data_IF_639946310896
#
_entry.id   IF_639946310896
#
_cell.length_a   1.000
_cell.length_b   1.000
_cell.length_c   1.000
_cell.angle_alpha   90.00
_cell.angle_beta   90.00
_cell.angle_gamma   90.00
#
_symmetry.space_group_name_H-M   'P 1'
#
loop_
_entity.id
_entity.type
_entity.pdbx_description
1 polymer ?
#
# COMPACT_ATOMS: atom_id res chain seq x y z
N UNK A 1 -9.50 -7.44 -8.97
CA UNK A 1 -9.96 -6.96 -7.29
C UNK A 1 -9.20 -5.56 -7.47
N UNK A 2 -9.33 -4.75 -7.64
CA UNK A 2 -9.44 -3.27 -7.30
C UNK A 2 -10.16 -2.47 -6.14
N UNK A 3 -9.93 -1.06 -6.20
CA UNK A 3 -10.46 -0.02 -5.60
C UNK A 3 -11.67 0.14 -6.45
N UNK A 4 -12.65 -0.09 -6.29
CA UNK A 4 -14.30 0.22 -7.15
C UNK A 4 -14.23 1.87 -7.80
N UNK A 5 -13.78 2.60 -6.48
CA UNK A 5 -14.14 4.00 -6.22
C UNK A 5 -12.60 4.42 -7.01
N UNK A 6 -11.52 4.21 -7.34
CA UNK A 6 -10.22 4.45 -7.75
C UNK A 6 -10.45 5.85 -8.36
N UNK A 7 -11.48 5.89 -9.49
CA UNK A 7 -11.64 7.05 -10.31
C UNK A 7 -12.32 8.31 -9.07
N UNK A 8 -12.48 8.14 -8.60
CA UNK A 8 -13.37 9.09 -7.51
C UNK A 8 -12.63 9.77 -6.12
N UNK A 9 -11.63 8.08 -5.83
CA UNK A 9 -10.34 8.70 -4.98
C UNK A 9 -9.62 10.01 -5.64
N UNK A 10 -9.04 10.15 -6.48
CA UNK A 10 -8.33 10.75 -7.49
C UNK A 10 -8.89 12.04 -8.22
N UNK A 11 -10.18 11.76 -8.54
CA UNK A 11 -11.46 13.16 -8.42
C UNK A 11 -11.36 13.98 -6.87
N UNK A 12 -11.60 12.96 -5.76
CA UNK A 12 -11.93 13.53 -4.24
C UNK A 12 -10.12 14.24 -3.86
N UNK A 13 -8.92 13.46 -4.21
CA UNK A 13 -7.86 14.21 -4.19
C UNK A 13 -7.54 15.62 -4.94
N UNK A 14 -8.01 15.65 -6.04
CA UNK A 14 -7.86 16.60 -7.25
C UNK A 14 -8.56 18.19 -6.31
N UNK A 15 -10.03 17.51 -5.90
CA UNK A 15 -10.68 18.86 -5.16
C UNK A 15 -9.90 19.48 -3.59
N UNK A 16 -9.38 18.33 -2.76
CA UNK A 16 -8.84 18.62 -1.49
C UNK A 16 -7.31 19.35 -1.77
N UNK A 17 -7.29 18.92 -3.15
CA UNK A 17 -5.27 19.42 -3.33
C UNK A 17 -5.22 20.03 -4.68
N UNK A 18 -4.32 21.10 -4.93
CA UNK A 18 -4.64 21.82 -6.28
C UNK A 18 -3.71 20.67 -7.17
N UNK A 19 -2.77 19.93 -6.59
CA UNK A 19 -1.99 18.92 -7.27
C UNK A 19 -1.68 17.32 -6.35
N UNK A 20 -1.89 17.03 -7.31
CA UNK A 20 -1.71 15.72 -7.07
C UNK A 20 -0.41 14.73 -7.10
N UNK A 21 0.29 14.31 -5.75
CA UNK A 21 1.71 13.67 -5.59
C UNK A 21 1.68 12.42 -5.82
N UNK A 22 2.69 11.66 -6.49
CA UNK A 22 2.82 10.46 -6.26
C UNK A 22 4.53 10.18 -5.65
N UNK A 23 4.59 9.72 -5.02
CA UNK A 23 5.63 9.42 -4.19
C UNK A 23 6.27 7.68 -3.86
N UNK A 24 7.50 7.74 -4.77
CA UNK A 24 7.90 5.77 -4.00
C UNK A 24 8.86 6.17 -3.08
N UNK A 25 8.73 5.26 -2.20
CA UNK A 25 8.91 4.87 -0.75
C UNK A 25 10.68 5.07 -0.98
N UNK A 26 11.63 5.78 -0.13
CA UNK A 26 12.73 5.39 -0.24
C UNK A 26 13.39 3.91 0.58
N UNK A 27 12.45 3.33 0.94
CA UNK A 27 13.00 2.29 1.69
C UNK A 27 12.13 1.07 1.01
N UNK A 28 12.12 1.43 -0.52
CA UNK A 28 11.72 0.62 -1.58
C UNK A 28 12.74 -0.01 -2.22
N UNK A 29 13.05 -0.84 -2.66
CA UNK A 29 14.40 -1.82 -3.35
C UNK A 29 14.54 -1.44 -4.84
N UNK A 30 15.65 -1.35 -5.05
CA UNK A 30 15.88 -1.17 -6.44
C UNK A 30 15.49 -2.50 -7.45
N UNK A 31 14.75 -1.95 -8.53
CA UNK A 31 14.00 -3.20 -9.43
C UNK A 31 15.22 -3.82 -9.68
N UNK A 32 14.53 -4.73 -9.99
CA UNK A 32 15.66 -6.03 -10.64
C UNK A 32 14.74 -7.39 -12.04
N UNK A 33 14.59 -7.33 -12.82
CA UNK A 33 13.57 -7.94 -13.31
C UNK A 33 13.23 -9.47 -13.10
N UNK A 34 14.38 -10.13 -12.43
CA UNK A 34 14.87 -11.36 -11.73
C UNK A 34 14.32 -11.92 -10.59
N UNK A 35 14.18 -10.64 -10.21
CA UNK A 35 13.36 -10.87 -8.76
C UNK A 35 11.97 -10.76 -7.96
N UNK A 36 11.61 -11.08 -7.09
CA UNK A 36 10.15 -11.15 -6.80
C UNK A 36 10.46 -10.04 -5.85
N UNK A 37 9.03 -8.79 -6.02
CA UNK A 37 8.51 -8.03 -5.18
C UNK A 37 7.11 -7.87 -4.96
N UNK A 38 6.99 -7.55 -3.48
CA UNK A 38 5.58 -6.92 -3.61
C UNK A 38 5.56 -5.38 -2.77
N UNK A 39 4.14 -4.82 -3.67
CA UNK A 39 4.26 -3.53 -3.30
C UNK A 39 3.16 -3.27 -2.61
N UNK A 40 3.11 -1.74 -1.68
CA UNK A 40 1.42 -1.49 -1.76
C UNK A 40 1.51 0.00 -2.23
N UNK A 41 0.20 0.72 -2.86
CA UNK A 41 0.30 1.97 -3.06
C UNK A 41 -1.07 2.50 -2.05
N UNK A 42 -0.59 3.67 -1.15
CA UNK A 42 -1.44 4.10 -0.17
C UNK A 42 -2.40 4.97 -0.83
N UNK A 43 -3.38 5.51 -0.42
CA UNK A 43 -4.10 6.41 -1.19
C UNK A 43 -4.28 7.51 0.20
N UNK A 44 -5.44 7.00 1.45
CA UNK A 44 -5.62 7.93 2.01
C UNK A 44 -5.30 6.94 3.99
N UNK A 45 -4.84 7.97 4.33
CA UNK A 45 -5.23 7.46 5.74
C UNK A 45 -5.77 8.32 6.82
N UNK A 46 -6.99 7.44 7.61
CA UNK A 46 -7.97 8.17 8.49
C UNK A 46 -8.84 8.74 7.68
N UNK A 47 -8.61 8.26 6.29
CA UNK A 47 -9.33 9.13 5.25
C UNK A 47 -9.08 10.32 4.65
N UNK A 48 -8.21 10.72 5.09
CA UNK A 48 -6.71 11.96 4.37
C UNK A 48 -6.35 11.52 4.03
N UNK A 49 -6.28 12.55 2.28
CA UNK A 49 -5.12 12.63 1.59
C UNK A 49 -3.58 13.05 1.71
N UNK A 50 -3.72 13.81 3.18
CA UNK A 50 -2.32 14.49 3.40
C UNK A 50 -2.53 13.90 4.78
N UNK A 51 -1.07 13.24 5.28
CA UNK A 51 -1.08 12.67 6.81
C UNK A 51 0.59 12.46 7.22
N UNK A 52 0.70 12.40 8.45
CA UNK A 52 1.73 11.97 8.71
C UNK A 52 2.10 10.87 9.58
N UNK A 53 2.82 10.06 9.37
CA UNK A 53 3.16 8.90 9.83
C UNK A 53 3.35 8.96 11.34
N UNK A 54 2.96 8.95 12.17
CA UNK A 54 2.83 8.83 13.86
C UNK A 54 2.69 6.88 13.97
N UNK A 55 2.47 6.44 13.76
CA UNK A 55 2.30 4.81 14.36
C UNK A 55 3.41 4.05 14.18
N UNK A 56 5.03 4.51 13.76
CA UNK A 56 6.00 3.88 13.90
C UNK A 56 6.48 3.65 12.52
N UNK A 57 7.80 2.72 12.68
CA UNK A 57 7.59 2.48 11.64
C UNK A 57 9.19 2.49 10.71
N UNK A 58 9.64 2.48 9.34
CA UNK A 58 10.84 2.89 8.99
C UNK A 58 10.30 4.03 8.55
N UNK A 59 9.34 4.58 8.44
CA UNK A 59 8.66 5.97 7.75
C UNK A 59 8.49 7.24 8.72
N UNK A 60 8.42 7.03 10.24
CA UNK A 60 7.82 7.67 11.00
C UNK A 60 8.07 8.95 11.16
N UNK A 61 7.08 10.10 11.64
CA UNK A 61 7.21 11.42 11.49
C UNK A 61 7.77 12.09 10.29
N UNK A 62 7.51 11.43 9.09
CA UNK A 62 7.18 11.89 7.25
C UNK A 62 6.01 12.49 7.29
N UNK A 63 5.81 13.43 6.36
CA UNK A 63 4.70 13.28 5.79
C UNK A 63 4.32 13.33 4.42
N UNK A 64 3.55 12.66 4.25
CA UNK A 64 2.79 12.07 2.83
C UNK A 64 1.35 12.83 2.53
N UNK A 65 1.60 12.70 0.75
CA UNK A 65 0.34 13.60 0.01
C UNK A 65 0.21 12.39 -0.87
N UNK A 66 -1.38 12.45 -1.26
CA UNK A 66 -2.04 11.62 -2.48
C UNK A 66 -1.69 10.43 -2.83
N UNK A 67 -0.80 9.53 -2.99
CA UNK A 67 -0.16 8.92 -3.57
C UNK A 67 1.33 8.26 -2.83
N UNK A 68 1.41 7.53 -2.19
CA UNK A 68 2.51 6.40 -1.43
C UNK A 68 3.11 5.36 -1.82
N UNK A 69 4.11 5.15 -2.73
CA UNK A 69 4.35 3.67 -2.82
C UNK A 69 5.42 2.82 -2.02
N UNK A 70 5.36 1.94 -1.68
CA UNK A 70 6.25 1.11 -0.99
C UNK A 70 6.39 -0.20 -2.14
N UNK A 71 7.73 -0.44 -2.57
CA UNK A 71 8.14 -1.93 -3.22
C UNK A 71 9.56 -2.13 -2.47
N UNK A 72 8.93 -3.64 -2.02
CA UNK A 72 10.24 -4.32 -1.39
C UNK A 72 10.45 -5.31 -1.97
N UNK A 73 11.75 -6.32 -2.33
CA UNK A 73 11.93 -7.50 -3.35
C UNK A 73 11.63 -8.60 -1.78
N UNK A 74 10.81 -9.67 -1.82
CA UNK A 74 10.49 -10.49 -1.03
C UNK A 74 11.36 -11.91 -1.44
N UNK A 75 12.80 -11.41 -2.25
CA UNK A 75 13.12 -13.16 -2.24
C UNK A 75 13.99 -13.77 -1.03
N UNK A 76 15.08 -12.30 -0.05
CA UNK A 76 15.36 -12.87 1.26
C UNK A 76 14.15 -12.47 2.59
N UNK A 77 12.79 -12.50 2.43
CA UNK A 77 11.73 -12.27 3.28
C UNK A 77 11.86 -13.71 4.39
N UNK A 78 12.11 -13.72 5.31
CA UNK A 78 11.75 -14.95 6.50
C UNK A 78 10.45 -15.41 6.16
N UNK A 79 10.18 -16.67 6.36
CA UNK A 79 9.02 -17.70 5.98
C UNK A 79 7.58 -17.16 6.73
N UNK A 80 8.44 -16.93 8.30
CA UNK A 80 6.95 -16.09 8.99
C UNK A 80 6.52 -14.84 8.40
N UNK A 81 7.43 -14.05 7.90
CA UNK A 81 6.61 -13.12 6.85
C UNK A 81 5.78 -13.39 5.67
N UNK A 82 5.45 -14.45 5.29
CA UNK A 82 4.40 -15.29 4.61
C UNK A 82 3.80 -16.31 5.48
N UNK A 83 3.63 -16.25 6.79
CA UNK A 83 2.30 -17.03 7.62
C UNK A 83 1.34 -16.31 7.88
N UNK A 84 -0.18 -16.91 8.03
CA UNK A 84 -1.29 -16.54 7.58
C UNK A 84 -1.67 -15.77 8.70
N UNK A 85 -2.51 -14.54 8.13
CA UNK A 85 -3.74 -13.82 8.68
C UNK A 85 -4.37 -14.13 6.72
N UNK A 86 -4.23 -15.05 6.12
CA UNK A 86 -4.83 -15.25 4.44
C UNK A 86 -4.02 -14.57 3.69
N UNK A 87 -4.66 -14.38 2.36
CA UNK A 87 -4.42 -14.20 1.00
C UNK A 87 -3.89 -12.35 1.50
N UNK A 88 -2.45 -12.18 1.26
CA UNK A 88 -2.05 -10.81 1.66
C UNK A 88 -1.28 -10.41 2.57
N UNK A 89 -1.12 -11.64 3.21
CA UNK A 89 0.35 -11.41 4.42
C UNK A 89 1.92 -10.83 4.30
N UNK A 90 1.95 -10.78 2.37
CA UNK A 90 3.30 -9.72 2.83
C UNK A 90 3.03 -8.08 2.11
N UNK A 91 1.79 -8.08 2.02
CA UNK A 91 1.26 -6.38 1.97
C UNK A 91 1.37 -5.71 3.05
N UNK A 92 0.52 -6.74 4.24
CA UNK A 92 0.59 -6.38 5.44
C UNK A 92 2.06 -6.44 6.30
N UNK A 93 2.50 -7.17 6.16
CA UNK A 93 4.32 -6.87 6.55
C UNK A 93 4.47 -5.49 5.83
N UNK A 94 4.36 -5.00 4.74
CA UNK A 94 4.91 -4.07 4.02
C UNK A 94 4.56 -2.71 5.60
N UNK A 95 2.72 -2.14 5.23
CA UNK A 95 2.59 -1.82 5.78
C UNK A 95 2.88 -1.71 7.33
N UNK A 96 2.91 -2.59 7.89
CA UNK A 96 3.89 -2.84 9.53
C UNK A 96 5.07 -2.42 9.54
N UNK A 97 6.12 -2.73 8.44
CA UNK A 97 7.57 -2.47 8.46
C UNK A 97 7.50 -1.07 8.39
N UNK A 98 7.27 -0.94 7.54
CA UNK A 98 7.30 1.03 6.66
C UNK A 98 5.93 1.67 7.51
N UNK A 99 5.14 1.35 7.65
CA UNK A 99 4.40 2.12 8.29
C UNK A 99 3.93 2.42 9.91
N UNK A 100 4.17 0.98 10.04
CA UNK A 100 3.70 0.74 11.69
C UNK A 100 2.46 0.55 11.87
N UNK A 101 1.44 0.33 10.79
CA UNK A 101 0.12 0.64 10.90
C UNK A 101 -0.02 -0.70 9.99
N UNK A 102 -0.99 -1.78 10.75
CA UNK A 102 -1.65 -3.41 10.30
C UNK A 102 -2.70 -2.71 9.75
N UNK A 103 -3.22 -3.50 9.01
CA UNK A 103 -4.14 -3.60 7.68
C UNK A 103 -5.55 -4.29 8.24
N UNK A 104 -5.79 -4.40 9.51
CA UNK A 104 -6.37 -5.32 10.34
C UNK A 104 -7.80 -3.72 10.39
N UNK A 105 -6.73 -2.42 10.94
CA UNK A 105 -7.14 -1.43 11.64
C UNK A 105 -8.16 -0.62 10.56
N UNK A 106 -8.37 -0.75 9.42
CA UNK A 106 -8.83 -0.48 8.57
C UNK A 106 -9.28 0.79 8.19
N UNK A 107 -7.84 1.56 8.62
CA UNK A 107 -7.56 2.90 8.29
C UNK A 107 -6.93 3.55 7.27
N UNK A 108 -6.14 2.50 6.69
CA UNK A 108 -5.35 2.54 5.39
C UNK A 108 -5.97 2.42 4.33
N UNK A 109 -6.34 3.30 3.65
CA UNK A 109 -6.68 3.26 2.22
C UNK A 109 -5.85 2.69 1.22
N UNK A 110 -5.52 1.45 0.52
CA UNK A 110 -4.36 1.25 -0.05
C UNK A 110 -4.93 0.21 -1.14
N UNK A 111 -3.97 -0.46 -2.11
CA UNK A 111 -3.84 -1.57 -2.71
C UNK A 111 -2.90 -2.09 -2.72
N UNK A 112 -3.15 -3.29 -3.22
CA UNK A 112 -1.26 -4.39 -2.61
C UNK A 112 -1.22 -4.81 -4.52
N UNK A 113 -0.15 -4.99 -4.78
CA UNK A 113 0.64 -5.71 -5.90
C UNK A 113 1.55 -6.22 -5.84
N UNK A 114 1.83 -7.05 -6.63
CA UNK A 114 3.43 -7.54 -6.61
C UNK A 114 3.93 -7.90 -8.05
N UNK A 115 5.27 -8.19 -7.99
CA UNK A 115 5.81 -8.32 -9.63
C UNK A 115 6.53 -10.06 -9.61
N UNK A 116 5.88 -10.70 -9.57
CA UNK A 116 6.15 -12.32 -10.23
C UNK A 116 5.98 -12.71 -11.47
N UNK A 117 7.21 -13.47 -11.26
CA UNK A 117 7.67 -14.41 -12.86
C UNK A 117 7.36 -13.37 -13.88
N UNK A 118 8.29 -11.86 -13.85
CA UNK A 118 8.09 -10.85 -14.50
C UNK A 118 7.15 -9.77 -15.06
N UNK A 119 5.57 -10.23 -14.27
CA UNK A 119 4.81 -9.96 -14.63
C UNK A 119 4.34 -8.92 -13.42
N UNK A 120 3.36 -7.61 -13.67
CA UNK A 120 2.61 -7.30 -12.56
C UNK A 120 1.65 -7.76 -12.35
N UNK A 121 0.82 -8.32 -11.32
CA UNK A 121 -0.07 -8.94 -10.75
C UNK A 121 -0.81 -7.77 -9.84
N UNK A 122 -2.18 -7.94 -10.03
CA UNK A 122 -2.33 -7.36 -8.89
C UNK A 122 -3.30 -8.10 -7.47
N UNK A 123 -2.04 -8.45 -7.14
CA UNK A 123 -2.61 -9.92 -6.28
C UNK A 123 -3.31 -10.22 -5.06
N UNK A 124 -3.54 -8.65 -4.41
CA UNK A 124 -3.76 -9.24 -3.33
C UNK A 124 -5.30 -8.88 -2.63
N UNK A 125 -5.89 -9.95 -2.77
CA UNK A 125 -7.30 -10.31 -2.54
C UNK A 125 -7.72 -9.32 -1.18
N UNK A 126 -7.18 -9.59 0.43
CA UNK A 126 -7.44 -8.94 1.31
C UNK A 126 -7.62 -7.34 1.45
N UNK A 127 -6.33 -6.78 0.58
CA UNK A 127 -6.19 -5.55 0.66
C UNK A 127 -7.13 -4.77 -0.26
N UNK A 128 -7.17 -5.40 -1.42
CA UNK A 128 -8.23 -4.87 -2.75
C UNK A 128 -9.36 -5.34 -2.53
N UNK A 129 -9.85 -6.25 -2.00
CA UNK A 129 -10.82 -6.84 -1.66
C UNK A 129 -11.93 -6.22 -0.21
N UNK A 130 -10.91 -5.17 0.13
CA UNK A 130 -12.22 -5.07 1.48
C UNK A 130 -12.04 -3.52 1.68
N UNK A 131 -13.40 -2.76 1.99
CA UNK A 131 -13.29 -1.58 2.05
C UNK A 131 -12.65 -1.12 3.30
N UNK A 132 -12.01 0.58 3.02
CA UNK A 132 -11.18 0.80 3.86
C UNK A 132 -11.42 2.59 4.33
N UNK A 133 -11.06 2.90 5.37
CA UNK A 133 -11.32 4.55 5.48
C UNK A 133 -11.05 5.46 4.36
N UNK A 134 -12.41 5.52 3.02
CA UNK A 134 -11.97 6.67 2.33
C UNK A 134 -11.84 5.81 0.47
N UNK A 135 -11.62 4.57 0.57
CA UNK A 135 -11.76 3.60 -0.20
C UNK A 135 -12.85 1.95 -0.24
N UNK A 136 -13.62 2.24 -1.15
CA UNK A 136 -14.45 1.20 -1.27
C UNK A 136 -13.66 -0.12 -2.46
N UNK A 137 -14.12 -1.28 -2.17
CA UNK A 137 -13.46 -2.47 -3.14
C UNK A 137 -14.45 -2.41 -4.02
N UNK A 138 -14.12 -3.25 -5.05
CA UNK A 138 -15.05 -3.81 -6.38
C UNK A 138 -15.88 -5.30 -5.92
N UNK A 139 -15.04 -6.01 -4.78
CA UNK A 139 -15.56 -7.50 -4.08
C UNK A 139 -15.04 -8.35 -5.59
#
# INVERSE_FOLDING_TARGET
MGKRNFKDIYRRMKREHVTVTCEISIFSDQFNPSRRYAGVIIYAIDGKFEWENRDGGKDCGRRRRSFYIIIQSTDNWLEDYYKPAGQGAVHDYLLTNVLGIESAQKRIACGGFAYLHQELQFSSISLNGRDQTGAESDG
#
